data_IF_721397353384
#
_entry.id   IF_721397353384
#
_cell.length_a   1.000
_cell.length_b   1.000
_cell.length_c   1.000
_cell.angle_alpha   90.00
_cell.angle_beta   90.00
_cell.angle_gamma   90.00
#
_symmetry.space_group_name_H-M   'P 1'
#
loop_
_entity.id
_entity.type
_entity.pdbx_description
1 polymer ?
#
# COMPACT_ATOMS: atom_id res chain seq x y z
N UNK A 1 -5.28 3.55 -9.12
CA UNK A 1 -4.94 2.31 -9.48
C UNK A 1 -3.47 1.66 -8.21
N UNK A 2 -2.79 2.59 -7.99
CA UNK A 2 -1.67 2.62 -6.61
C UNK A 2 -1.94 2.70 -5.15
N UNK A 3 -2.91 3.72 -5.13
CA UNK A 3 -3.75 3.91 -3.76
C UNK A 3 -4.64 2.39 -3.42
N UNK A 4 -5.43 1.62 -4.15
CA UNK A 4 -5.77 0.83 -3.89
C UNK A 4 -4.97 -0.58 -3.62
N UNK A 5 -3.79 -0.74 -4.59
CA UNK A 5 -3.07 -1.67 -4.70
C UNK A 5 -2.54 -1.50 -3.46
N UNK A 6 -1.88 -0.57 -2.39
CA UNK A 6 -1.73 -0.20 -1.26
C UNK A 6 -2.31 -0.41 -0.13
N UNK A 7 -3.59 -0.20 -0.09
CA UNK A 7 -4.73 -0.69 0.47
C UNK A 7 -4.70 -2.00 0.91
N UNK A 8 -4.68 -2.88 -0.73
CA UNK A 8 -4.55 -4.84 -0.70
C UNK A 8 -3.62 -4.90 0.77
N UNK A 9 -2.03 -4.42 0.25
CA UNK A 9 -1.15 -4.59 0.80
C UNK A 9 -1.29 -3.98 2.17
N UNK A 10 -1.95 -3.31 2.78
CA UNK A 10 -2.25 -3.05 4.59
C UNK A 10 -3.40 -4.07 4.48
N UNK A 11 -4.14 -4.83 4.17
CA UNK A 11 -5.22 -5.59 4.16
C UNK A 11 -4.18 -6.54 4.39
N UNK A 12 -3.56 -7.35 3.61
CA UNK A 12 -2.38 -8.39 4.10
C UNK A 12 -1.98 -8.94 4.84
N UNK A 13 -1.33 -6.99 5.07
CA UNK A 13 -0.32 -7.51 6.44
C UNK A 13 -1.22 -7.88 7.45
N UNK A 14 -2.76 -7.01 7.81
CA UNK A 14 -3.64 -7.15 8.92
C UNK A 14 -3.73 -8.39 9.12
N UNK A 15 -3.99 -9.42 7.85
CA UNK A 15 -4.05 -10.82 8.20
C UNK A 15 -3.25 -11.57 8.73
N UNK A 16 -1.91 -11.19 8.30
CA UNK A 16 -0.72 -12.20 8.90
C UNK A 16 -0.19 -11.36 10.34
N UNK A 17 -0.94 -10.18 10.67
CA UNK A 17 -0.42 -10.09 12.20
C UNK A 17 -0.78 -10.57 13.21
N UNK A 18 0.00 -11.23 14.53
CA UNK A 18 -0.98 -11.84 15.40
C UNK A 18 -1.80 -10.78 16.37
N UNK A 19 -2.92 -11.13 16.44
CA UNK A 19 -4.01 -10.48 17.69
C UNK A 19 -3.44 -9.70 18.61
N UNK A 20 -2.10 -9.93 19.62
CA UNK A 20 -1.14 -9.46 20.05
C UNK A 20 -0.15 -8.90 19.33
N UNK A 21 -0.22 -8.29 18.63
CA UNK A 21 0.81 -7.05 17.54
C UNK A 21 -0.08 -5.34 18.50
N UNK A 22 1.02 -4.56 18.84
CA UNK A 22 0.64 -3.38 18.80
C UNK A 22 1.83 -2.53 18.58
N UNK A 23 1.05 -1.66 17.63
CA UNK A 23 1.64 -0.44 17.09
C UNK A 23 1.95 0.72 18.55
N UNK A 24 2.82 1.19 17.59
CA UNK A 24 3.24 2.70 18.40
C UNK A 24 2.09 3.65 17.64
N UNK A 25 1.48 5.20 18.45
CA UNK A 25 0.75 6.27 17.65
C UNK A 25 1.86 5.89 16.32
N UNK A 26 2.86 6.42 15.83
CA UNK A 26 3.24 6.69 14.29
C UNK A 26 2.97 5.34 13.55
N UNK A 27 2.86 4.26 14.13
CA UNK A 27 3.17 2.93 13.00
C UNK A 27 1.94 3.07 12.10
N UNK A 28 0.58 3.22 12.35
CA UNK A 28 -0.40 2.98 11.11
C UNK A 28 -0.22 3.93 9.90
N UNK A 29 0.89 5.15 10.55
CA UNK A 29 1.17 5.95 9.05
C UNK A 29 2.44 5.44 8.66
N UNK A 30 3.22 5.07 9.45
CA UNK A 30 4.64 3.99 8.77
C UNK A 30 3.71 3.30 7.71
N UNK A 31 3.30 2.41 8.08
CA UNK A 31 2.76 1.19 7.25
C UNK A 31 1.20 1.77 6.42
N UNK A 32 1.30 2.45 6.26
CA UNK A 32 0.37 3.42 5.08
C UNK A 32 1.01 4.05 4.06
N UNK A 33 2.29 4.57 4.15
CA UNK A 33 3.13 4.83 3.71
C UNK A 33 4.10 4.19 3.00
N UNK A 34 5.11 3.30 3.74
CA UNK A 34 5.31 2.04 3.37
C UNK A 34 4.49 1.04 2.22
N UNK A 35 3.08 1.11 2.64
CA UNK A 35 2.71 0.24 1.52
C UNK A 35 2.25 1.23 0.13
N UNK A 36 1.91 2.40 0.29
CA UNK A 36 1.63 3.43 -0.61
C UNK A 36 3.30 3.57 -1.96
N UNK A 37 4.23 3.40 -1.06
CA UNK A 37 5.49 3.89 -1.39
C UNK A 37 5.96 2.48 -2.43
N UNK A 38 5.63 1.41 -1.76
CA UNK A 38 5.77 0.11 -2.55
C UNK A 38 5.02 -0.27 -3.92
N UNK A 39 3.70 0.15 -3.61
CA UNK A 39 2.97 -0.10 -4.51
C UNK A 39 3.41 0.94 -5.94
N UNK A 40 3.54 1.86 -5.44
CA UNK A 40 4.00 2.76 -7.02
C UNK A 40 5.23 2.33 -7.43
N UNK A 41 6.60 1.79 -6.44
CA UNK A 41 7.63 1.17 -6.98
C UNK A 41 7.14 -0.06 -8.17
N UNK A 42 6.20 -0.69 -7.53
CA UNK A 42 5.93 -1.98 -8.26
C UNK A 42 4.83 -1.52 -9.57
N UNK A 43 4.08 -0.75 -9.31
CA UNK A 43 3.57 -0.50 -10.73
C UNK A 43 3.91 0.51 -11.48
N UNK A 44 4.45 1.83 -11.13
CA UNK A 44 5.07 2.82 -12.32
C UNK A 44 6.29 2.42 -12.22
N UNK A 45 6.32 3.31 -13.71
CA UNK A 45 7.98 3.30 -14.21
C UNK A 45 8.80 4.50 -13.45
N UNK A 46 7.67 5.30 -13.04
CA UNK A 46 7.86 6.65 -12.74
C UNK A 46 7.26 6.61 -11.13
N UNK A 47 7.79 6.01 -10.27
CA UNK A 47 7.83 5.93 -9.07
C UNK A 47 8.03 6.58 -7.89
N UNK A 48 7.38 6.73 -6.89
CA UNK A 48 7.74 7.57 -5.63
C UNK A 48 9.37 6.97 -5.00
N UNK A 49 9.92 7.85 -5.37
CA UNK A 49 11.55 7.16 -4.61
C UNK A 49 11.44 8.04 -3.11
N UNK A 50 12.00 7.06 -2.14
CA UNK A 50 12.12 7.06 -0.81
C UNK A 50 12.95 8.64 -0.40
N UNK A 51 13.51 9.35 -0.93
CA UNK A 51 13.94 10.80 -0.97
C UNK A 51 12.84 11.78 -1.25
N UNK A 52 11.75 11.38 -1.70
CA UNK A 52 10.83 12.38 -2.05
C UNK A 52 9.57 12.22 -1.32
N UNK A 53 9.44 10.55 -0.20
CA UNK A 53 9.04 10.72 0.32
C UNK A 53 9.62 11.49 1.65
N UNK A 54 10.64 11.08 2.30
CA UNK A 54 11.34 11.78 3.38
C UNK A 54 10.95 13.38 3.04
N UNK A 55 11.47 13.97 1.73
CA UNK A 55 10.61 15.50 1.41
C UNK A 55 9.60 15.79 2.02
N UNK A 56 8.35 15.04 1.66
CA UNK A 56 7.26 15.46 1.60
C UNK A 56 6.64 15.21 3.03
N UNK A 57 7.33 14.77 3.82
CA UNK A 57 7.00 14.13 5.53
C UNK A 57 7.81 15.25 6.31
N UNK A 58 8.17 16.44 5.20
CA UNK A 58 9.10 17.92 6.11
C UNK A 58 9.93 17.35 7.10
N UNK A 59 10.89 16.13 7.00
CA UNK A 59 11.79 15.77 8.24
C UNK A 59 10.93 15.22 9.41
N UNK A 60 9.72 14.45 9.32
CA UNK A 60 9.44 13.48 10.26
C UNK A 60 10.38 12.14 10.12
N UNK A 61 10.72 11.78 8.84
CA UNK A 61 11.34 11.02 8.47
C UNK A 61 12.36 10.94 7.96
N UNK A 62 13.74 10.50 8.11
CA UNK A 62 14.77 10.81 7.18
C UNK A 62 14.53 9.56 6.17
N UNK A 63 15.54 10.05 5.42
CA UNK A 63 15.66 9.29 4.05
C UNK A 63 16.16 7.27 4.49
N UNK A 64 16.62 7.14 5.80
CA UNK A 64 17.41 6.38 6.44
C UNK A 64 16.28 4.92 7.31
N UNK A 65 14.88 6.34 7.45
CA UNK A 65 13.80 5.73 8.36
C UNK A 65 13.16 5.36 7.18
N UNK A 66 13.02 6.10 6.08
CA UNK A 66 11.91 5.62 5.13
C UNK A 66 12.27 4.11 4.26
N UNK A 67 13.85 3.92 4.02
CA UNK A 67 14.26 2.85 3.60
C UNK A 67 13.96 1.68 4.70
N UNK A 68 14.04 1.81 6.00
CA UNK A 68 14.22 0.73 7.02
C UNK A 68 12.51 0.43 6.76
N UNK A 69 11.67 1.17 7.03
CA UNK A 69 10.30 1.16 6.89
C UNK A 69 9.47 0.46 5.45
N UNK A 70 10.17 0.32 4.23
CA UNK A 70 10.24 0.22 3.16
C UNK A 70 10.47 -1.58 3.31
N UNK A 71 11.81 -1.81 3.93
CA UNK A 71 12.26 -3.47 3.72
C UNK A 71 11.48 -4.05 4.77
N UNK A 72 11.18 -3.58 6.39
CA UNK A 72 9.95 -4.00 7.09
C UNK A 72 8.99 -4.42 6.40
N UNK A 73 8.47 -3.35 5.78
CA UNK A 73 6.77 -3.78 5.46
C UNK A 73 7.33 -4.76 3.83
N UNK A 74 8.08 -4.52 3.38
CA UNK A 74 8.08 -5.83 2.37
C UNK A 74 8.77 -7.18 2.80
N UNK A 75 9.68 -7.07 4.28
CA UNK A 75 9.34 -8.65 4.88
C UNK A 75 8.19 -8.79 5.93
N UNK A 76 7.31 -8.18 5.94
CA UNK A 76 6.20 -8.82 6.75
C UNK A 76 5.23 -9.27 5.22
N UNK A 77 4.92 -8.44 4.49
CA UNK A 77 4.34 -9.21 2.95
C UNK A 77 5.23 -10.31 2.68
N UNK A 78 6.57 -11.06 3.03
CA UNK A 78 6.99 -11.88 2.43
C UNK A 78 7.49 -12.00 1.12
N UNK A 79 7.43 -10.29 0.15
CA UNK A 79 7.57 -9.71 -0.79
C UNK A 79 6.31 -10.58 -2.16
N UNK A 80 5.26 -10.58 -1.61
CA UNK A 80 4.01 -11.06 -2.18
C UNK A 80 3.60 -9.58 -2.63
N UNK A 81 4.20 -9.09 -3.91
CA UNK A 81 3.89 -8.05 -4.07
C UNK A 81 2.97 -8.02 -5.34
N UNK A 82 2.63 -8.97 -6.38
CA UNK A 82 1.82 -9.37 -7.32
C UNK A 82 0.37 -9.48 -6.80
N UNK A 83 -0.27 -8.33 -7.79
CA UNK A 83 -2.16 -8.40 -7.16
C UNK A 83 -2.46 -8.49 -8.37
N UNK A 84 -3.50 -9.54 -8.77
CA UNK A 84 -4.08 -9.51 -9.78
C UNK A 84 -5.94 -8.14 -10.14
N UNK A 85 -5.99 -8.43 -11.11
CA UNK A 85 -7.59 -7.64 -11.58
C UNK A 85 -8.66 -8.20 -10.99
N UNK A 86 -8.53 -9.15 -10.70
CA UNK A 86 -9.86 -10.07 -9.92
C UNK A 86 -9.24 -9.77 -8.46
N UNK A 87 -8.48 -9.83 -7.66
CA UNK A 87 -8.12 -9.52 -6.74
C UNK A 87 -8.20 -8.00 -6.16
N UNK A 88 -8.23 -6.94 -7.14
CA UNK A 88 -8.65 -5.56 -6.95
C UNK A 88 -9.91 -5.17 -7.19
N UNK A 89 -10.93 -6.34 -8.38
CA UNK A 89 -12.36 -6.41 -8.16
C UNK A 89 -12.46 -6.92 -6.75
N UNK A 90 -12.28 -7.99 -6.25
CA UNK A 90 -13.06 -8.54 -5.26
C UNK A 90 -12.60 -7.45 -3.86
N UNK A 91 -11.84 -6.99 -4.08
CA UNK A 91 -11.05 -5.83 -3.07
C UNK A 91 -12.52 -4.58 -2.91
N UNK A 92 -12.44 -3.98 -3.95
CA UNK A 92 -13.45 -3.09 -3.90
C UNK A 92 -14.77 -3.07 -4.35
N UNK A 93 -15.04 -4.27 -4.78
CA UNK A 93 -16.46 -4.61 -4.58
C UNK A 93 -17.02 -4.98 -2.46
N UNK A 94 -15.89 -5.53 -2.04
CA UNK A 94 -16.04 -5.97 -0.35
C UNK A 94 -15.93 -4.15 -0.33
N UNK A 95 -15.10 -3.24 -0.52
CA UNK A 95 -14.93 -1.89 0.43
C UNK A 95 -15.87 -0.98 -0.39
N UNK A 96 -16.60 -0.70 -1.31
CA UNK A 96 -17.42 -0.11 -2.41
C UNK A 96 -17.96 0.77 -1.46
N UNK A 97 -18.88 0.95 -0.11
CA UNK A 97 -19.05 1.34 0.46
C UNK A 97 -18.74 2.26 1.45
N UNK A 98 -17.42 2.06 1.67
CA UNK A 98 -16.37 2.53 2.44
C UNK A 98 -15.74 3.49 1.95
N UNK A 99 -15.63 2.97 0.80
CA UNK A 99 -14.17 4.11 -0.50
C UNK A 99 -14.94 5.27 -0.94
N UNK A 100 -16.38 5.20 -1.54
CA UNK A 100 -17.50 6.58 -1.97
C UNK A 100 -16.70 6.31 -3.22
N UNK A 101 -16.32 5.22 -4.14
CA UNK A 101 -15.34 5.09 -5.10
C UNK A 101 -16.64 4.20 -6.49
N UNK A 102 -17.07 5.10 -7.35
CA UNK A 102 -17.10 4.48 -8.47
C UNK A 102 -17.11 4.14 -9.50
N UNK A 103 -16.90 2.77 -9.40
CA UNK A 103 -15.70 2.15 -10.59
C UNK A 103 -16.02 1.38 -11.69
N UNK A 104 -16.14 1.83 -12.58
CA UNK A 104 -17.00 1.52 -13.79
C UNK A 104 -16.21 0.55 -14.71
N UNK A 105 -16.15 -0.93 -14.47
CA UNK A 105 -15.58 -2.01 -15.02
C UNK A 105 -16.39 -2.32 -16.30
N UNK A 106 -16.97 -1.65 -17.04
CA UNK A 106 -17.43 -1.87 -18.47
C UNK A 106 -16.68 -1.29 -19.47
N UNK A 107 -15.86 -0.59 -19.03
CA UNK A 107 -14.89 -0.51 -20.61
C UNK A 107 -13.84 -1.27 -21.03
N UNK A 108 -13.28 -2.11 -19.94
CA UNK A 108 -12.14 -2.87 -20.26
C UNK A 108 -12.74 -4.23 -21.43
N UNK A 109 -13.81 -4.81 -21.32
CA UNK A 109 -13.97 -5.55 -21.79
C UNK A 109 -14.36 -5.16 -23.34
N UNK A 110 -14.34 -4.49 -23.76
CA UNK A 110 -13.94 -4.08 -25.41
C UNK A 110 -12.83 -3.88 -26.02
N UNK A 111 -11.87 -4.38 -25.51
CA UNK A 111 -10.35 -3.94 -26.52
C UNK A 111 -10.05 -5.54 -26.69
#
# INVERSE_FOLDING_TARGET
>A
MTMVVGLIYVHRLKRTLPATARGDFDTPYKIFLSAILLASKYLSDHSLQNRNIADITNGLYSVKDVNTMERSFLGLLKYELWVDVDEVKKFLDQHRVELDIDVDWSRDEER
#
